data_IF_113367498478
#
_entry.id   IF_113367498478
#
_cell.length_a   1.000
_cell.length_b   1.000
_cell.length_c   1.000
_cell.angle_alpha   90.00
_cell.angle_beta   90.00
_cell.angle_gamma   90.00
#
_symmetry.space_group_name_H-M   'P 1'
#
loop_
_entity.id
_entity.type
_entity.pdbx_description
1 polymer ?
#
# COMPACT_ATOMS: atom_id res chain seq x y z
N UNK A 1 18.30 -25.26 32.12
CA UNK A 1 18.00 -24.09 32.52
C UNK A 1 17.54 -23.79 30.88
N UNK A 2 16.05 -23.37 31.16
CA UNK A 2 15.20 -22.63 29.98
C UNK A 2 15.36 -21.76 29.71
N UNK A 3 15.61 -20.58 28.41
CA UNK A 3 16.30 -19.61 28.32
C UNK A 3 14.61 -19.02 28.16
N UNK A 4 13.98 -18.47 28.78
CA UNK A 4 12.79 -17.90 28.92
C UNK A 4 12.98 -16.93 27.41
N UNK A 5 12.20 -16.69 26.35
CA UNK A 5 11.99 -15.77 25.30
C UNK A 5 11.08 -14.68 25.98
N UNK A 6 11.58 -13.50 26.28
CA UNK A 6 10.74 -12.34 26.76
C UNK A 6 9.79 -11.75 25.67
N UNK A 7 8.55 -12.02 25.50
CA UNK A 7 8.11 -11.34 24.65
C UNK A 7 8.06 -10.24 25.22
N UNK A 8 8.35 -9.49 24.31
CA UNK A 8 8.25 -7.79 24.04
C UNK A 8 6.95 -7.28 24.47
N UNK A 9 6.48 -7.23 25.71
CA UNK A 9 5.15 -6.62 25.85
C UNK A 9 4.98 -5.62 25.28
N UNK A 10 4.67 -4.97 24.22
CA UNK A 10 4.72 -3.93 23.73
C UNK A 10 3.31 -3.04 24.33
N UNK A 11 3.88 -2.22 25.18
CA UNK A 11 3.29 -1.49 25.91
C UNK A 11 2.92 -0.08 25.14
N UNK A 12 1.36 -0.51 24.54
CA UNK A 12 0.61 0.83 23.51
C UNK A 12 0.47 1.81 24.52
N UNK A 13 1.38 2.82 25.01
CA UNK A 13 1.23 3.97 25.35
C UNK A 13 0.04 4.65 24.72
N UNK A 14 -0.99 5.33 25.29
CA UNK A 14 -1.80 6.01 24.34
C UNK A 14 -0.69 7.22 24.50
N UNK A 15 -0.49 7.84 22.41
CA UNK A 15 0.06 8.87 22.66
C UNK A 15 -0.32 9.77 21.55
N UNK A 16 -0.33 10.89 21.50
CA UNK A 16 -0.70 12.12 20.48
C UNK A 16 0.57 12.79 19.59
N UNK A 17 0.58 12.88 18.57
CA UNK A 17 1.04 13.29 17.43
C UNK A 17 0.59 15.01 17.35
N UNK A 18 1.14 16.24 17.59
CA UNK A 18 1.32 17.62 17.61
C UNK A 18 0.84 17.67 16.04
N UNK A 19 0.00 18.73 15.96
CA UNK A 19 0.44 19.40 14.25
C UNK A 19 1.78 19.63 14.28
N UNK A 20 2.91 19.39 13.14
CA UNK A 20 3.67 20.20 12.74
C UNK A 20 4.63 18.95 13.64
N UNK A 21 4.67 17.98 14.48
CA UNK A 21 5.75 17.32 15.09
C UNK A 21 5.70 15.65 14.65
N UNK A 22 5.17 16.03 13.08
CA UNK A 22 5.38 14.43 12.03
C UNK A 22 5.29 14.90 10.91
N UNK A 23 5.79 13.66 10.10
CA UNK A 23 6.03 14.00 8.56
C UNK A 23 4.79 12.68 7.78
N UNK A 24 4.60 12.70 7.19
CA UNK A 24 3.24 11.76 6.36
C UNK A 24 4.46 11.13 5.20
N UNK A 25 4.30 10.06 5.40
CA UNK A 25 5.82 9.09 4.87
C UNK A 25 4.35 8.33 4.34
N UNK A 26 4.64 8.14 2.44
CA UNK A 26 3.94 6.89 1.64
C UNK A 26 5.19 5.52 2.48
N UNK A 27 4.45 4.65 2.80
CA UNK A 27 4.95 2.86 2.41
C UNK A 27 4.95 1.91 1.85
N UNK A 28 5.41 1.94 0.65
CA UNK A 28 5.44 0.70 -0.51
C UNK A 28 5.54 -0.26 0.04
N UNK A 29 4.90 -1.17 0.04
CA UNK A 29 5.28 -2.91 -0.01
C UNK A 29 6.45 -3.33 -0.65
N UNK A 30 6.95 -4.56 -0.42
CA UNK A 30 8.32 -4.65 -0.92
C UNK A 30 8.41 -5.27 -2.06
N UNK A 31 6.84 -5.87 -1.78
CA UNK A 31 6.14 -7.20 -2.83
C UNK A 31 5.80 -6.42 -4.02
N UNK A 32 5.41 -4.91 -3.88
CA UNK A 32 5.26 -4.15 -4.95
C UNK A 32 5.88 -3.66 -6.54
N UNK A 33 5.42 -4.58 -7.49
CA UNK A 33 6.15 -4.20 -8.48
C UNK A 33 5.47 -3.92 -10.01
N UNK A 34 6.38 -3.39 -10.72
CA UNK A 34 5.79 -2.36 -11.88
C UNK A 34 6.31 -3.90 -13.04
N UNK A 35 5.41 -4.37 -13.91
CA UNK A 35 5.73 -4.56 -15.14
C UNK A 35 6.39 -3.55 -16.16
N UNK A 36 7.23 -3.89 -16.95
CA UNK A 36 7.06 -2.83 -17.99
C UNK A 36 6.47 -3.65 -19.10
N UNK A 37 6.48 -2.79 -20.35
CA UNK A 37 5.75 -3.95 -21.16
C UNK A 37 6.82 -4.70 -21.82
N UNK A 38 7.80 -5.21 -21.23
CA UNK A 38 9.05 -6.22 -22.16
C UNK A 38 8.83 -7.00 -20.67
N UNK A 39 8.22 -7.03 -19.91
CA UNK A 39 7.75 -8.19 -19.13
C UNK A 39 9.04 -8.11 -17.82
N UNK A 40 9.99 -6.83 -17.92
CA UNK A 40 11.27 -6.99 -16.74
C UNK A 40 10.40 -6.20 -15.62
N UNK A 41 10.72 -6.96 -14.39
CA UNK A 41 10.31 -6.77 -13.54
C UNK A 41 10.90 -4.95 -12.71
N UNK A 42 10.04 -4.19 -12.87
CA UNK A 42 11.05 -3.03 -11.85
C UNK A 42 10.37 -2.79 -10.23
N UNK A 43 11.18 -3.44 -9.28
CA UNK A 43 10.66 -2.67 -8.30
C UNK A 43 11.35 -1.57 -7.96
N UNK A 44 11.68 -0.58 -8.46
CA UNK A 44 12.16 0.71 -7.82
C UNK A 44 11.64 1.58 -8.73
N UNK A 45 10.44 1.41 -9.75
CA UNK A 45 9.74 2.20 -10.57
C UNK A 45 8.78 2.79 -9.85
N UNK A 46 7.77 2.68 -9.01
CA UNK A 46 6.58 3.71 -7.78
C UNK A 46 7.86 4.18 -7.11
N UNK A 47 8.66 3.91 -6.41
CA UNK A 47 9.55 4.81 -5.44
C UNK A 47 10.35 5.88 -6.20
N UNK A 48 11.01 5.71 -7.55
CA UNK A 48 11.45 6.80 -8.06
C UNK A 48 10.89 7.11 -8.79
N UNK A 49 9.61 7.13 -9.39
CA UNK A 49 8.38 8.06 -9.75
C UNK A 49 7.76 9.27 -8.77
N UNK A 50 7.50 8.13 -7.51
CA UNK A 50 6.84 9.44 -6.47
C UNK A 50 7.86 10.26 -6.10
N UNK A 51 9.25 9.75 -5.72
CA UNK A 51 10.23 10.76 -4.92
C UNK A 51 10.48 11.66 -6.06
N UNK A 52 10.19 11.77 -7.22
CA UNK A 52 10.49 12.46 -8.64
C UNK A 52 9.52 13.41 -8.11
N UNK A 53 8.17 13.47 -7.50
CA UNK A 53 6.87 14.34 -7.31
C UNK A 53 7.19 15.01 -5.87
N UNK A 54 8.50 14.37 -5.45
CA UNK A 54 8.27 15.38 -3.99
C UNK A 54 7.68 14.08 -2.71
N UNK A 55 7.52 13.38 -2.90
CA UNK A 55 6.38 12.24 -1.82
C UNK A 55 7.29 11.65 -1.02
N UNK A 56 7.70 11.72 0.38
CA UNK A 56 8.04 10.91 1.63
C UNK A 56 8.14 9.42 0.64
N UNK A 57 9.23 8.70 0.37
CA UNK A 57 8.41 7.10 0.63
C UNK A 57 9.39 6.31 1.55
N UNK A 58 9.13 5.11 2.09
CA UNK A 58 9.47 3.65 2.66
C UNK A 58 9.03 2.86 1.90
N UNK A 59 10.01 1.82 1.51
CA UNK A 59 10.25 0.48 1.02
C UNK A 59 9.71 -0.55 2.67
N UNK A 60 8.50 -0.91 3.06
CA UNK A 60 8.03 -2.14 3.70
C UNK A 60 7.88 -3.70 3.60
N UNK A 61 7.95 -4.26 4.35
CA UNK A 61 7.06 -5.63 4.16
C UNK A 61 5.86 -4.85 4.90
N UNK A 62 4.95 -4.96 4.11
CA UNK A 62 3.53 -4.61 4.78
C UNK A 62 2.69 -6.55 4.58
N UNK A 63 2.19 -6.82 6.03
CA UNK A 63 1.18 -7.64 6.22
C UNK A 63 -0.29 -7.62 5.47
N UNK A 64 -0.19 -6.46 4.93
CA UNK A 64 -1.89 -6.13 4.13
C UNK A 64 -1.42 -5.39 3.15
N UNK A 65 -2.02 -4.89 2.15
CA UNK A 65 -2.38 -3.92 1.34
C UNK A 65 -0.57 -3.56 0.75
N UNK A 66 -0.73 -3.10 -0.62
CA UNK A 66 0.07 -2.35 -1.12
C UNK A 66 1.30 -0.99 -1.01
N UNK A 67 0.24 -0.25 -0.84
CA UNK A 67 0.52 1.26 -0.05
C UNK A 67 -0.51 1.23 0.89
N UNK A 68 0.53 1.87 2.28
CA UNK A 68 -0.74 2.62 3.46
C UNK A 68 0.45 4.33 4.01
N UNK A 69 -0.13 4.78 4.26
CA UNK A 69 0.46 6.04 5.11
C UNK A 69 0.59 5.68 6.49
N UNK A 70 1.65 6.58 6.91
CA UNK A 70 2.13 6.48 8.40
C UNK A 70 2.12 8.56 8.73
N UNK A 71 1.88 8.56 9.90
CA UNK A 71 2.28 9.90 10.74
C UNK A 71 3.65 9.51 11.32
N UNK A 72 4.79 9.90 11.40
CA UNK A 72 6.37 9.96 11.96
C UNK A 72 6.38 10.97 12.65
N UNK A 73 7.28 10.41 13.69
CA UNK A 73 7.40 11.69 14.88
C UNK A 73 8.77 12.47 14.18
N UNK A 74 8.40 13.37 13.79
CA UNK A 74 9.77 14.26 13.83
C UNK A 74 11.01 14.03 14.72
N UNK A 75 12.31 13.68 14.43
CA UNK A 75 13.40 14.17 15.27
C UNK A 75 13.64 15.68 15.20
N UNK A 76 13.24 15.93 17.25
CA UNK A 76 13.54 17.46 17.39
C UNK A 76 15.73 17.63 17.06
N UNK A 77 15.72 18.59 16.73
CA UNK A 77 17.38 18.51 16.60
C UNK A 77 17.45 18.76 18.12
N UNK A 78 18.25 17.93 18.80
CA UNK A 78 18.99 18.14 20.14
C UNK A 78 20.02 18.54 19.88
N UNK A 79 20.69 19.67 20.39
CA UNK A 79 22.09 20.03 20.59
C UNK A 79 23.36 19.33 21.09
N UNK A 80 22.99 18.12 21.67
CA UNK A 80 23.21 17.01 22.34
C UNK A 80 23.50 15.59 21.64
N UNK A 81 22.68 15.19 20.82
CA UNK A 81 22.81 13.96 20.31
C UNK A 81 24.04 13.82 18.77
N UNK A 82 24.80 12.92 19.25
CA UNK A 82 25.47 12.82 17.61
C UNK A 82 24.79 12.27 16.99
N UNK A 83 25.37 12.25 15.61
CA UNK A 83 25.08 12.24 14.66
C UNK A 83 24.20 10.25 14.47
N UNK A 84 24.99 9.54 14.88
CA UNK A 84 24.74 8.13 14.93
C UNK A 84 23.85 7.70 16.25
N UNK A 85 23.75 8.65 17.14
CA UNK A 85 22.35 8.51 18.24
C UNK A 85 21.00 8.94 17.94
N UNK A 86 21.18 9.81 16.54
CA UNK A 86 19.59 10.04 16.06
C UNK A 86 19.37 9.06 15.26
N UNK A 87 20.13 8.87 14.69
CA UNK A 87 20.01 7.46 13.51
C UNK A 87 19.06 6.43 14.01
N UNK A 88 19.61 5.81 15.32
CA UNK A 88 18.69 4.75 15.91
C UNK A 88 17.46 5.08 16.93
N UNK A 89 17.32 6.07 16.66
CA UNK A 89 16.10 6.55 18.05
C UNK A 89 14.48 6.41 17.09
N UNK A 90 14.00 5.05 18.36
CA UNK A 90 12.49 4.47 17.53
C UNK A 90 11.51 5.82 17.62
N UNK A 91 11.64 5.87 16.64
CA UNK A 91 10.55 6.75 16.21
C UNK A 91 9.22 6.63 16.23
N UNK A 92 7.92 7.38 17.00
CA UNK A 92 6.73 6.90 17.21
C UNK A 92 5.93 7.19 15.79
N UNK A 93 5.09 5.93 15.47
CA UNK A 93 4.41 5.81 14.33
C UNK A 93 3.08 5.68 14.25
N UNK A 94 1.80 6.15 13.76
CA UNK A 94 0.59 5.80 13.38
C UNK A 94 0.43 5.65 12.05
N UNK A 95 -0.31 4.57 11.97
CA UNK A 95 -0.52 3.97 10.25
C UNK A 95 -1.72 4.93 10.20
N UNK A 96 -1.98 6.03 9.10
CA UNK A 96 -3.05 6.55 9.15
C UNK A 96 -4.32 5.50 8.37
N UNK A 97 -4.99 6.52 8.16
CA UNK A 97 -6.77 5.71 7.71
C UNK A 97 -7.29 5.25 6.33
N UNK A 98 -5.83 5.19 5.78
CA UNK A 98 -5.87 4.78 4.22
C UNK A 98 -4.73 3.46 3.93
N UNK A 99 -5.53 2.51 2.83
CA UNK A 99 -4.87 1.65 2.71
C UNK A 99 -5.22 1.47 1.17
N UNK A 100 -4.16 1.07 0.42
CA UNK A 100 -4.39 0.66 -1.14
C UNK A 100 -3.67 -0.50 -1.67
N UNK A 101 -5.10 -1.09 -2.11
CA UNK A 101 -4.52 -2.44 -2.42
C UNK A 101 -4.30 -2.65 -3.92
N UNK A 102 -3.30 -2.72 -4.99
CA UNK A 102 -2.96 -2.08 -6.28
C UNK A 102 -3.58 -3.64 -6.80
N UNK A 103 -4.06 -3.42 -8.15
CA UNK A 103 -4.43 -4.83 -9.15
C UNK A 103 -4.23 -4.69 -9.90
N UNK A 104 -3.53 -5.15 -11.42
CA UNK A 104 -3.51 -5.06 -12.55
C UNK A 104 -5.03 -5.83 -13.33
N UNK A 105 -5.48 -5.64 -14.26
CA UNK A 105 -6.26 -6.09 -14.96
C UNK A 105 -6.27 -7.33 -15.35
N UNK A 106 -5.32 -7.61 -15.83
CA UNK A 106 -5.25 -9.28 -15.77
C UNK A 106 -4.83 -10.07 -14.28
N UNK A 107 -4.21 -9.45 -13.47
CA UNK A 107 -4.37 -9.93 -12.01
C UNK A 107 -5.62 -10.21 -11.56
N UNK A 108 -6.10 -9.19 -11.91
CA UNK A 108 -7.54 -9.09 -11.09
C UNK A 108 -8.60 -10.31 -11.75
N UNK A 109 -8.31 -10.56 -13.33
CA UNK A 109 -8.82 -11.52 -13.92
C UNK A 109 -8.78 -13.37 -13.29
N UNK A 110 -7.29 -12.97 -13.27
CA UNK A 110 -6.74 -14.34 -12.58
C UNK A 110 -6.95 -14.90 -11.40
N UNK A 111 -7.15 -13.79 -10.26
CA UNK A 111 -7.56 -13.59 -9.17
C UNK A 111 -9.04 -14.11 -8.95
N UNK A 112 -10.56 -13.31 -9.46
CA UNK A 112 -11.73 -13.44 -9.76
C UNK A 112 -11.66 -15.15 -9.70
N UNK A 113 -11.17 -15.91 -10.66
CA UNK A 113 -11.68 -17.13 -10.77
C UNK A 113 -10.85 -18.04 -9.83
N UNK A 114 -9.92 -17.65 -8.47
CA UNK A 114 -9.80 -18.26 -7.37
C UNK A 114 -9.93 -17.68 -6.20
N UNK A 115 -9.77 -17.98 -4.88
CA UNK A 115 -10.13 -17.51 -3.62
C UNK A 115 -9.45 -16.33 -3.79
N UNK A 116 -8.36 -15.91 -4.08
CA UNK A 116 -7.47 -14.50 -3.81
C UNK A 116 -8.52 -13.36 -3.83
N UNK A 117 -9.15 -13.16 -4.86
CA UNK A 117 -10.23 -11.84 -4.40
C UNK A 117 -10.55 -11.89 -3.14
N UNK A 118 -11.52 -12.91 -2.95
CA UNK A 118 -11.95 -12.79 -1.99
C UNK A 118 -11.44 -12.64 -0.50
N UNK A 119 -10.28 -13.66 -0.48
CA UNK A 119 -9.78 -13.26 0.66
C UNK A 119 -8.98 -12.32 0.87
N UNK A 120 -8.18 -11.14 0.17
CA UNK A 120 -7.53 -10.07 -0.11
C UNK A 120 -8.99 -9.04 0.46
N UNK A 121 -9.79 -8.82 -0.32
CA UNK A 121 -11.07 -8.18 0.17
C UNK A 121 -11.57 -8.78 1.73
N UNK A 122 -11.56 -9.93 2.63
CA UNK A 122 -12.14 -10.11 3.77
C UNK A 122 -11.09 -9.50 4.49
N UNK A 123 -9.77 -9.47 4.02
CA UNK A 123 -8.58 -8.99 5.25
C UNK A 123 -8.26 -8.03 5.01
N UNK A 124 -8.41 -7.09 4.18
CA UNK A 124 -8.77 -5.18 4.26
C UNK A 124 -9.89 -4.79 5.21
N UNK A 125 -10.87 -5.29 4.68
CA UNK A 125 -12.29 -5.07 5.95
C UNK A 125 -12.05 -5.14 6.98
N UNK A 126 -11.34 -6.38 7.12
CA UNK A 126 -10.77 -6.58 9.01
C UNK A 126 -9.37 -6.20 9.02
N UNK A 127 -8.98 -4.97 8.46
CA UNK A 127 -7.86 -4.05 8.46
C UNK A 127 -7.77 -3.62 10.11
N UNK A 128 -8.92 -2.99 10.13
CA UNK A 128 -8.82 -1.87 10.85
C UNK A 128 -8.70 -0.32 10.71
N UNK A 129 -8.43 -0.32 9.21
CA UNK A 129 -8.27 0.73 8.53
C UNK A 129 -9.61 1.22 7.98
N UNK A 130 -10.33 2.14 7.54
CA UNK A 130 -11.61 2.42 7.46
C UNK A 130 -11.63 2.70 6.44
N UNK A 131 -10.88 3.43 5.43
CA UNK A 131 -10.96 3.14 4.14
C UNK A 131 -10.04 3.20 3.24
N UNK A 132 -10.18 1.48 2.88
CA UNK A 132 -9.78 0.96 2.29
C UNK A 132 -9.92 0.84 0.59
N UNK A 133 -8.83 1.07 -0.39
CA UNK A 133 -8.96 1.52 -1.85
C UNK A 133 -8.51 0.32 -2.40
N UNK A 134 -9.38 0.10 -4.18
CA UNK A 134 -8.78 -0.78 -4.64
C UNK A 134 -8.14 0.33 -5.53
N UNK A 135 -7.10 -0.09 -6.00
CA UNK A 135 -6.60 0.78 -7.36
C UNK A 135 -6.08 -0.12 -8.57
N UNK A 136 -6.84 -0.22 -9.74
CA UNK A 136 -6.93 -0.75 -10.42
C UNK A 136 -6.36 -0.58 -12.17
N UNK A 137 -5.66 -1.06 -12.38
CA UNK A 137 -4.87 -0.64 -13.58
C UNK A 137 -4.60 -1.37 -14.68
N UNK A 138 -5.64 -0.50 -16.05
CA UNK A 138 -5.46 -1.01 -16.92
C UNK A 138 -4.44 -0.74 -17.98
N UNK A 139 -4.12 -1.83 -19.20
CA UNK A 139 -3.08 -1.00 -20.27
C UNK A 139 -3.64 -0.51 -21.07
N UNK A 140 -3.85 1.06 -20.68
CA UNK A 140 -4.40 1.83 -21.77
C UNK A 140 -5.99 2.02 -21.58
N UNK A 141 -6.79 2.70 -22.15
CA UNK A 141 -8.56 3.22 -22.57
C UNK A 141 -9.04 1.84 -23.12
N UNK A 142 -8.00 1.65 -24.32
CA UNK A 142 -8.45 -0.01 -25.23
C UNK A 142 -8.95 -0.83 -24.32
N UNK A 143 -8.09 -1.29 -23.37
CA UNK A 143 -7.66 -2.67 -22.80
C UNK A 143 -9.12 -2.22 -21.64
N UNK A 144 -10.10 -1.49 -21.11
CA UNK A 144 -11.27 -1.66 -20.35
C UNK A 144 -12.09 -2.02 -21.40
N UNK A 145 -12.29 -2.22 -22.53
CA UNK A 145 -13.16 -2.55 -23.59
C UNK A 145 -13.05 -4.38 -23.87
N UNK A 146 -11.70 -4.77 -23.45
CA UNK A 146 -10.89 -5.78 -23.58
C UNK A 146 -11.34 -6.77 -22.87
N UNK A 147 -11.72 -8.30 -23.18
CA UNK A 147 -10.95 -9.79 -22.37
C UNK A 147 -10.13 -9.34 -21.40
N UNK A 148 -9.79 -10.11 -20.47
CA UNK A 148 -8.39 -10.16 -19.95
C UNK A 148 -8.34 -11.76 -19.50
N UNK A 149 -7.62 -12.09 -20.41
CA UNK A 149 -7.39 -13.70 -20.07
C UNK A 149 -8.66 -14.42 -20.68
N UNK A 150 -9.50 -15.19 -19.50
CA UNK A 150 -10.65 -15.83 -20.30
C UNK A 150 -11.73 -15.09 -19.41
N UNK A 151 -11.80 -13.87 -18.83
CA UNK A 151 -13.04 -13.16 -18.12
C UNK A 151 -13.39 -12.03 -19.25
N UNK A 152 -14.58 -12.18 -19.56
CA UNK A 152 -15.24 -11.22 -20.49
C UNK A 152 -15.30 -9.76 -19.74
N UNK A 153 -14.76 -8.73 -20.07
CA UNK A 153 -14.25 -6.99 -19.73
C UNK A 153 -15.77 -6.63 -19.53
N UNK A 154 -17.14 -7.37 -19.18
CA UNK A 154 -18.22 -7.40 -18.18
C UNK A 154 -18.69 -7.78 -17.49
N UNK A 155 -17.30 -9.02 -17.17
CA UNK A 155 -17.66 -9.47 -16.13
C UNK A 155 -16.94 -8.86 -14.88
N UNK A 156 -15.53 -8.48 -15.53
CA UNK A 156 -14.20 -7.86 -14.46
C UNK A 156 -15.56 -6.36 -14.19
N UNK A 157 -16.14 -5.43 -14.95
CA UNK A 157 -16.97 -4.58 -14.93
C UNK A 157 -17.57 -4.68 -13.28
N UNK A 158 -18.40 -5.84 -13.41
CA UNK A 158 -19.50 -6.55 -12.49
C UNK A 158 -18.94 -6.57 -11.30
N UNK A 159 -17.62 -7.49 -11.54
CA UNK A 159 -16.86 -7.75 -9.99
C UNK A 159 -16.28 -6.42 -9.70
N UNK A 160 -16.01 -5.04 -10.26
CA UNK A 160 -15.76 -4.04 -9.61
C UNK A 160 -16.58 -3.54 -8.73
N UNK A 161 -17.69 -3.30 -9.56
CA UNK A 161 -19.35 -2.55 -8.86
C UNK A 161 -19.70 -3.34 -7.71
N UNK A 162 -19.35 -4.86 -7.79
CA UNK A 162 -19.56 -5.52 -6.43
C UNK A 162 -19.02 -5.08 -5.40
N UNK A 163 -17.25 -4.38 -5.85
CA UNK A 163 -16.15 -4.49 -4.64
C UNK A 163 -16.33 -2.77 -4.51
N UNK A 164 -17.01 -1.93 -5.04
CA UNK A 164 -17.63 -0.82 -4.59
C UNK A 164 -19.17 -1.04 -3.57
N UNK A 165 -20.03 -2.16 -3.39
CA UNK A 165 -20.79 -2.07 -3.30
C UNK A 165 -20.40 -2.65 -1.67
N UNK A 166 -19.26 -3.80 -1.84
CA UNK A 166 -18.73 -4.04 -0.34
C UNK A 166 -17.38 -2.70 0.13
N UNK A 167 -18.18 -1.55 0.10
CA UNK A 167 -17.45 -0.47 0.62
C UNK A 167 -15.94 0.10 0.63
N UNK A 168 -15.78 -1.09 -0.68
CA UNK A 168 -14.27 -0.22 -0.93
C UNK A 168 -14.04 1.19 -2.23
N UNK A 169 -13.40 2.05 -1.93
CA UNK A 169 -13.17 2.92 -2.80
C UNK A 169 -12.55 2.44 -4.25
N UNK A 170 -12.66 2.86 -5.43
CA UNK A 170 -12.01 2.30 -6.27
C UNK A 170 -11.84 2.99 -7.34
N UNK A 171 -10.54 3.20 -7.58
CA UNK A 171 -9.58 3.91 -8.18
C UNK A 171 -9.45 3.38 -9.97
N UNK A 172 -10.31 3.48 -10.87
CA UNK A 172 -9.11 3.37 -11.91
C UNK A 172 -8.40 4.01 -12.74
N UNK A 173 -7.33 3.15 -13.17
CA UNK A 173 -6.16 4.02 -14.26
C UNK A 173 -5.58 3.16 -15.45
N UNK A 174 -5.33 4.05 -16.30
CA UNK A 174 -4.97 3.61 -17.37
C UNK A 174 -3.41 2.93 -17.94
N UNK A 175 -2.97 3.78 -17.25
CA UNK A 175 -1.06 3.80 -17.29
C UNK A 175 -0.24 3.86 -15.46
N UNK A 176 0.96 3.70 -15.80
CA UNK A 176 1.90 4.12 -14.77
C UNK A 176 1.44 5.67 -14.28
N UNK A 177 1.47 6.47 -15.35
CA UNK A 177 1.52 8.03 -15.21
C UNK A 177 0.70 8.34 -14.62
N UNK A 178 -0.57 7.52 -14.45
CA UNK A 178 -1.75 7.78 -13.97
C UNK A 178 -2.07 7.54 -12.72
N UNK A 179 -1.50 6.30 -12.36
CA UNK A 179 -0.96 5.92 -11.32
C UNK A 179 -0.15 6.44 -10.11
N UNK A 180 0.74 6.84 -10.60
CA UNK A 180 1.87 7.58 -9.95
C UNK A 180 1.33 9.41 -10.01
#
# INVERSE_FOLDING_TARGET
>A
MRNSTEAIQTSCQNFILEAGTYEIILCIDTRERYSDRQGTQNRTAFPVALQQKGIPIEIRTLPLGDFVWIAREKIKPSSEATNVQQQNQVRRELVLDYIIERKRIDDLASSIKGHRWHEQKFRLRNSGIRNPMYLIEYFGKRSRKQDHGFLPAATLEQAISNCEIDGFEIKLTDSFDETV
#
